data_IF_530232738628
#
_entry.id   IF_530232738628
#
_cell.length_a   1.000
_cell.length_b   1.000
_cell.length_c   1.000
_cell.angle_alpha   90.00
_cell.angle_beta   90.00
_cell.angle_gamma   90.00
#
_symmetry.space_group_name_H-M   'P 1'
#
loop_
_entity.id
_entity.type
_entity.pdbx_description
1 polymer ?
#
# COMPACT_ATOMS: atom_id res chain seq x y z
N UNK A 1 3.68 10.31 15.71
CA UNK A 1 2.65 11.15 16.18
C UNK A 1 2.85 12.38 14.91
N UNK A 2 1.61 12.19 14.24
CA UNK A 2 1.58 13.22 12.77
C UNK A 2 1.91 14.59 13.42
N UNK A 3 2.59 15.43 13.39
CA UNK A 3 2.65 16.62 13.61
C UNK A 3 2.04 17.71 13.02
N UNK A 4 0.59 17.65 12.65
CA UNK A 4 -0.22 18.88 11.79
C UNK A 4 -1.46 19.07 12.39
N UNK A 5 -2.00 20.54 12.07
CA UNK A 5 -3.38 20.63 13.00
C UNK A 5 -4.14 19.00 11.96
N UNK A 6 -5.09 19.54 13.58
CA UNK A 6 -6.48 18.30 13.04
C UNK A 6 -6.98 18.86 11.93
N UNK A 7 -7.18 18.36 10.87
CA UNK A 7 -8.25 18.56 10.05
C UNK A 7 -9.90 17.62 10.04
N UNK A 8 -10.47 17.96 8.82
CA UNK A 8 -12.30 17.45 9.00
C UNK A 8 -12.10 16.60 7.90
N UNK A 9 -12.89 15.64 7.91
CA UNK A 9 -12.61 14.65 6.55
C UNK A 9 -14.50 14.14 6.83
N UNK A 10 -15.01 14.05 5.36
CA UNK A 10 -16.66 13.64 5.98
C UNK A 10 -16.51 12.54 4.91
N UNK A 11 -17.41 11.39 6.03
CA UNK A 11 -17.69 10.28 5.34
C UNK A 11 -19.53 9.78 5.55
N UNK A 12 -19.68 8.24 5.65
CA UNK A 12 -20.84 8.04 5.75
C UNK A 12 -20.85 7.29 7.48
N UNK A 13 -21.84 7.39 7.76
CA UNK A 13 -21.98 6.80 9.19
C UNK A 13 -21.50 5.36 9.48
N UNK A 14 -22.18 4.74 8.36
CA UNK A 14 -21.60 3.09 8.41
C UNK A 14 -20.45 3.10 8.34
N UNK A 15 -19.41 4.16 7.38
CA UNK A 15 -18.02 3.90 7.90
C UNK A 15 -17.36 4.30 8.79
N UNK A 16 -17.94 5.69 9.51
CA UNK A 16 -17.05 5.78 10.61
C UNK A 16 -17.54 4.96 11.78
N UNK A 17 -18.84 4.24 11.68
CA UNK A 17 -19.07 3.16 12.87
C UNK A 17 -18.21 1.94 12.62
N UNK A 18 -17.87 1.60 11.57
CA UNK A 18 -17.02 0.30 10.94
C UNK A 18 -15.60 1.06 11.75
N UNK A 19 -15.14 2.08 11.65
CA UNK A 19 -13.78 2.59 11.63
C UNK A 19 -13.09 2.68 13.13
N UNK A 20 -14.48 3.24 14.13
CA UNK A 20 -14.64 3.15 15.91
C UNK A 20 -14.64 1.37 15.88
N UNK A 21 -15.32 0.47 15.36
CA UNK A 21 -14.84 -1.14 15.42
C UNK A 21 -13.36 -1.41 15.65
N UNK A 22 -13.41 -0.86 14.60
CA UNK A 22 -11.45 -1.43 13.90
C UNK A 22 -10.75 -1.12 15.16
N UNK A 23 -10.81 0.69 15.11
CA UNK A 23 -10.02 0.83 16.34
C UNK A 23 -9.96 0.79 17.50
N UNK A 24 -11.04 0.45 18.30
CA UNK A 24 -11.49 -0.09 19.64
C UNK A 24 -10.60 -1.68 19.32
N UNK A 25 -11.10 -2.64 18.74
CA UNK A 25 -10.51 -3.89 18.62
C UNK A 25 -9.12 -3.89 18.53
N UNK A 26 -8.23 -3.09 18.20
CA UNK A 26 -6.70 -2.54 18.04
C UNK A 26 -6.24 -1.79 19.29
N UNK A 27 -7.24 -1.22 19.89
CA UNK A 27 -6.30 0.10 21.23
C UNK A 27 -6.19 1.15 20.62
N UNK A 28 -6.53 2.00 19.87
CA UNK A 28 -6.12 2.30 18.62
C UNK A 28 -7.18 3.56 18.25
N UNK A 29 -7.21 4.94 17.93
CA UNK A 29 -7.66 5.84 17.74
C UNK A 29 -8.25 5.95 16.15
N UNK A 30 -9.27 6.51 15.63
CA UNK A 30 -9.63 6.54 14.26
C UNK A 30 -8.40 7.11 13.43
N UNK A 31 -8.46 8.34 13.95
CA UNK A 31 -7.22 9.09 13.46
C UNK A 31 -5.83 8.69 13.40
N UNK A 32 -5.29 7.53 14.02
CA UNK A 32 -4.13 6.78 14.63
C UNK A 32 -4.80 5.22 13.39
N UNK A 33 -5.80 5.29 13.48
CA UNK A 33 -6.02 4.01 12.41
C UNK A 33 -6.03 4.17 10.70
N UNK A 34 -6.62 5.74 10.70
CA UNK A 34 -6.24 6.16 9.66
C UNK A 34 -5.08 6.43 8.88
N UNK A 35 -4.17 7.59 9.95
CA UNK A 35 -2.61 7.43 9.90
C UNK A 35 -2.32 6.34 9.51
N UNK A 36 -2.16 5.19 10.10
CA UNK A 36 -1.65 4.11 10.00
C UNK A 36 -2.19 3.40 8.31
N UNK A 37 -3.02 3.29 7.96
CA UNK A 37 -3.60 3.17 6.58
C UNK A 37 -2.84 4.41 5.50
N UNK A 38 -2.85 5.66 6.16
CA UNK A 38 -2.80 6.45 4.95
C UNK A 38 -0.77 5.87 5.00
N UNK A 39 -0.42 5.64 5.05
CA UNK A 39 1.11 5.41 5.38
C UNK A 39 1.53 3.96 5.17
N UNK A 40 0.50 2.77 5.27
CA UNK A 40 0.79 1.41 4.51
C UNK A 40 0.76 1.52 3.46
N UNK A 41 0.12 2.77 2.42
CA UNK A 41 0.33 2.43 0.89
C UNK A 41 0.78 3.53 0.22
N UNK A 42 1.87 2.98 -0.19
CA UNK A 42 2.51 4.40 -1.33
C UNK A 42 1.23 4.63 -2.37
N UNK A 43 1.36 6.15 -3.05
CA UNK A 43 0.95 6.39 -4.17
C UNK A 43 1.38 6.16 -5.27
N UNK A 44 0.70 6.13 -6.14
CA UNK A 44 0.79 5.92 -7.41
C UNK A 44 2.61 6.19 -8.13
N UNK A 45 2.53 7.42 -7.68
CA UNK A 45 3.63 8.48 -8.17
C UNK A 45 5.71 8.46 -6.92
N UNK A 46 5.05 8.19 -5.47
CA UNK A 46 5.77 7.39 -4.79
C UNK A 46 6.04 6.16 -5.08
N UNK A 47 5.50 5.28 -5.65
CA UNK A 47 5.73 3.80 -6.09
C UNK A 47 6.76 3.91 -7.27
N UNK A 48 6.12 4.33 -8.38
CA UNK A 48 7.24 5.26 -9.81
C UNK A 48 8.54 6.16 -8.70
N UNK A 49 8.51 6.75 -8.33
CA UNK A 49 10.19 7.34 -7.60
C UNK A 49 11.14 6.84 -6.99
N UNK A 50 10.13 5.92 -6.21
CA UNK A 50 10.62 4.06 -5.53
C UNK A 50 11.61 3.31 -6.11
N UNK A 51 10.71 3.00 -7.72
CA UNK A 51 11.31 2.27 -8.19
C UNK A 51 12.41 2.72 -9.41
N UNK A 52 12.24 4.22 -9.68
CA UNK A 52 13.53 5.05 -10.18
C UNK A 52 14.64 5.17 -9.69
N UNK A 53 14.61 5.28 -7.99
CA UNK A 53 15.37 4.80 -7.04
C UNK A 53 16.50 3.71 -6.95
N UNK A 54 15.22 2.70 -7.16
CA UNK A 54 15.80 1.21 -7.19
C UNK A 54 16.81 0.83 -8.40
N UNK A 55 16.06 1.07 -9.19
CA UNK A 55 17.29 0.65 -10.53
C UNK A 55 18.44 1.74 -10.58
N UNK A 56 18.19 3.06 -10.10
CA UNK A 56 19.88 4.22 -9.88
C UNK A 56 20.79 3.18 -8.92
N UNK A 57 20.46 2.91 -8.24
CA UNK A 57 20.83 2.13 -6.70
C UNK A 57 21.65 0.66 -7.54
N UNK A 58 20.69 -0.06 -8.19
CA UNK A 58 21.32 -1.09 -9.31
C UNK A 58 22.18 -1.30 -10.47
N UNK A 59 22.22 0.26 -10.99
CA UNK A 59 23.01 0.74 -12.36
C UNK A 59 22.10 0.45 -13.03
N UNK A 60 20.55 0.44 -13.60
CA UNK A 60 19.62 0.29 -14.26
C UNK A 60 19.18 1.34 -14.62
N UNK A 61 18.82 1.59 -16.17
CA UNK A 61 18.06 2.35 -16.63
C UNK A 61 16.44 1.67 -16.31
N UNK A 62 15.45 2.64 -15.76
CA UNK A 62 14.01 1.97 -15.44
C UNK A 62 13.45 2.80 -16.42
N UNK A 63 13.50 1.79 -17.44
CA UNK A 63 12.54 1.94 -18.97
C UNK A 63 11.26 1.29 -19.19
N UNK A 64 10.75 1.55 -20.04
CA UNK A 64 9.19 0.90 -20.17
C UNK A 64 9.34 -0.59 -20.48
N UNK A 65 10.68 -1.52 -21.46
CA UNK A 65 10.71 -2.03 -20.92
C UNK A 65 11.30 -3.38 -20.05
N UNK A 66 11.91 -2.25 -19.28
CA UNK A 66 12.24 -3.16 -18.23
C UNK A 66 11.14 -3.22 -17.21
N UNK A 67 10.22 -2.28 -16.96
CA UNK A 67 8.84 -2.51 -15.80
C UNK A 67 8.01 -3.68 -16.52
N UNK A 68 7.71 -3.36 -18.03
CA UNK A 68 7.30 -4.78 -18.69
C UNK A 68 7.41 -6.00 -18.33
N UNK A 69 8.86 -6.14 -18.09
CA UNK A 69 9.50 -7.68 -18.08
C UNK A 69 9.24 -7.61 -16.33
N UNK A 70 9.52 -6.71 -15.39
CA UNK A 70 9.31 -7.11 -14.27
C UNK A 70 8.07 -7.61 -13.68
N UNK A 71 6.91 -6.67 -14.70
CA UNK A 71 5.35 -7.21 -14.33
C UNK A 71 5.17 -8.34 -14.78
N UNK A 72 5.55 -9.02 -15.81
CA UNK A 72 5.65 -9.95 -16.16
C UNK A 72 6.13 -11.57 -15.28
N UNK A 73 7.15 -11.15 -15.06
CA UNK A 73 7.67 -11.67 -13.90
C UNK A 73 7.04 -12.19 -12.38
N UNK A 74 6.45 -11.15 -12.08
CA UNK A 74 5.62 -10.72 -10.72
C UNK A 74 4.73 -11.86 -11.41
N UNK A 75 3.99 -11.42 -12.05
CA UNK A 75 2.62 -12.13 -12.90
C UNK A 75 2.87 -13.85 -13.28
N UNK A 76 4.38 -14.28 -13.18
CA UNK A 76 4.22 -15.65 -12.99
C UNK A 76 4.45 -16.16 -11.39
N UNK A 77 4.94 -15.63 -11.07
CA UNK A 77 5.33 -15.59 -9.43
C UNK A 77 3.79 -15.86 -8.94
N UNK A 78 3.11 -15.24 -8.91
CA UNK A 78 1.68 -15.09 -8.44
C UNK A 78 0.81 -16.20 -9.01
N UNK A 79 0.97 -16.43 -10.02
CA UNK A 79 0.39 -17.57 -10.83
C UNK A 79 0.63 -19.20 -10.24
N UNK A 80 1.97 -18.90 -10.06
CA UNK A 80 2.46 -19.99 -9.22
C UNK A 80 2.48 -20.53 -8.02
N UNK A 81 2.44 -19.29 -7.14
CA UNK A 81 1.51 -19.40 -5.64
C UNK A 81 0.13 -18.83 -5.34
N UNK A 82 -0.56 -18.77 -6.31
CA UNK A 82 -1.92 -19.16 -6.20
C UNK A 82 -2.16 -20.68 -6.17
N UNK A 83 -1.21 -21.67 -6.91
CA UNK A 83 -1.54 -23.01 -7.46
C UNK A 83 -0.74 -23.88 -6.15
N UNK A 84 -0.16 -23.36 -5.35
CA UNK A 84 0.20 -24.24 -4.14
C UNK A 84 -0.73 -24.04 -2.85
N UNK A 85 -1.55 -22.87 -3.52
CA UNK A 85 -2.40 -22.81 -2.08
C UNK A 85 -3.80 -23.85 -2.24
N UNK A 86 -4.12 -24.51 -3.32
CA UNK A 86 -5.25 -25.38 -3.53
C UNK A 86 -4.87 -26.56 -3.55
N UNK A 87 -3.25 -27.06 -2.62
CA UNK A 87 -3.34 -28.36 -2.03
C UNK A 87 -2.89 -28.29 -0.74
N UNK A 88 -3.43 -28.35 -0.07
CA UNK A 88 -3.74 -27.97 1.63
C UNK A 88 -5.49 -28.01 1.81
#
# INVERSE_FOLDING_TARGET
MSNGKPTSIKTSEATRDRLRLLAQERGTTITELLDELAQSRLTQAEQEQRALEAAAELGLDYTEQLQQAGQSAWDKIRAHQGGAAAWT
#
